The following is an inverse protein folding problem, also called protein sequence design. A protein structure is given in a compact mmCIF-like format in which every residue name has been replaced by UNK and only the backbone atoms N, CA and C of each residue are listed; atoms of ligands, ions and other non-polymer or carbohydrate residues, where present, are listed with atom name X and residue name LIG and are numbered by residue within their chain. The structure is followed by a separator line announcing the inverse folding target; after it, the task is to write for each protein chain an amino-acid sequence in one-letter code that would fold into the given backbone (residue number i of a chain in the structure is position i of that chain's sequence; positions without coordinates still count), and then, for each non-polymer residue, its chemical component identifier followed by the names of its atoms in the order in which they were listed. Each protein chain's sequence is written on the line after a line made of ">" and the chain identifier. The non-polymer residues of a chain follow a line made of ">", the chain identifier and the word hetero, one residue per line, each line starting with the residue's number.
data_IF_607159926374
#
_entry.id   IF_607159926374
#
_cell.length_a   1.000
_cell.length_b   1.000
_cell.length_c   1.000
_cell.angle_alpha   90.00
_cell.angle_beta   90.00
_cell.angle_gamma   90.00
#
_symmetry.space_group_name_H-M   'P 1'
#
loop_
_entity.id
_entity.type
_entity.pdbx_description
1 polymer ?
#
# COMPACT_ATOMS: atom_id res chain seq x y z
N UNK A 1 -6.77 9.08 42.45
CA UNK A 1 -5.69 8.52 41.74
C UNK A 1 -6.65 6.63 41.35
N UNK A 2 -7.04 6.27 42.82
CA UNK A 2 -7.49 4.89 42.81
C UNK A 2 -9.07 4.86 42.46
N UNK A 3 -9.49 5.75 42.37
CA UNK A 3 -10.97 5.72 41.70
C UNK A 3 -11.32 5.60 40.12
N UNK A 4 -10.43 6.33 39.80
CA UNK A 4 -10.03 6.43 38.25
C UNK A 4 -9.37 5.30 37.37
N UNK A 5 -8.44 4.51 38.58
CA UNK A 5 -7.60 3.33 37.86
C UNK A 5 -8.74 2.38 37.98
N UNK A 6 -9.54 2.34 38.94
CA UNK A 6 -10.70 0.88 39.47
C UNK A 6 -11.87 1.48 37.85
N UNK A 7 -12.26 2.67 37.55
CA UNK A 7 -12.94 3.13 36.71
C UNK A 7 -12.27 2.19 34.95
N UNK A 8 -11.19 2.76 34.95
CA UNK A 8 -10.89 2.07 33.65
C UNK A 8 -10.78 0.87 33.66
N UNK A 9 -9.86 -0.25 34.61
CA UNK A 9 -10.29 -1.15 34.69
C UNK A 9 -11.29 -2.49 34.43
N UNK A 10 -12.32 -1.58 35.31
CA UNK A 10 -13.91 -2.04 34.64
C UNK A 10 -14.19 -1.71 33.75
N UNK A 11 -13.68 -0.88 32.85
CA UNK A 11 -14.52 -0.37 31.84
C UNK A 11 -13.82 -1.64 30.97
N UNK A 12 -12.24 -2.21 30.65
CA UNK A 12 -11.78 -2.69 30.43
C UNK A 12 -12.32 -4.47 30.07
N UNK A 13 -12.61 -4.73 31.85
CA UNK A 13 -12.87 -5.98 32.09
C UNK A 13 -13.99 -5.88 31.12
N UNK A 14 -15.44 -5.29 31.41
CA UNK A 14 -16.62 -5.09 30.92
C UNK A 14 -16.82 -5.30 29.32
N UNK A 15 -16.33 -4.59 28.96
CA UNK A 15 -16.09 -4.73 27.20
C UNK A 15 -15.43 -6.08 26.97
N UNK A 16 -14.37 -6.66 27.20
CA UNK A 16 -14.31 -7.43 26.61
C UNK A 16 -15.05 -8.72 27.54
N UNK A 17 -15.92 -8.25 28.64
CA UNK A 17 -16.96 -9.85 28.43
C UNK A 17 -18.35 -9.75 27.65
N UNK A 18 -18.61 -8.14 27.14
CA UNK A 18 -19.49 -7.81 26.28
C UNK A 18 -19.03 -8.33 24.46
N UNK A 19 -18.06 -8.48 24.59
CA UNK A 19 -17.01 -8.68 23.41
C UNK A 19 -17.02 -10.01 23.12
N UNK A 20 -16.93 -10.66 24.42
CA UNK A 20 -16.66 -12.66 24.19
C UNK A 20 -18.11 -12.91 24.35
N UNK A 21 -19.26 -13.01 24.74
CA UNK A 21 -20.70 -12.68 24.21
C UNK A 21 -21.33 -12.89 23.05
N UNK A 22 -20.81 -11.59 22.23
CA UNK A 22 -21.16 -11.71 20.73
C UNK A 22 -20.18 -12.86 19.94
N UNK A 23 -19.38 -13.26 20.61
CA UNK A 23 -18.40 -14.12 20.24
C UNK A 23 -19.57 -15.87 20.03
N UNK A 24 -19.90 -15.91 21.33
CA UNK A 24 -21.01 -16.94 22.12
C UNK A 24 -22.48 -16.65 21.45
N UNK A 25 -22.68 -16.16 20.21
CA UNK A 25 -23.81 -16.00 19.43
C UNK A 25 -24.76 -15.16 20.50
N UNK A 26 -24.97 -14.43 21.39
CA UNK A 26 -25.80 -13.46 21.80
C UNK A 26 -26.22 -12.03 20.63
N UNK A 27 -27.10 -11.62 20.83
CA UNK A 27 -27.39 -10.74 19.88
C UNK A 27 -27.00 -9.26 19.87
N UNK A 28 -26.09 -8.98 18.86
CA UNK A 28 -25.65 -7.34 18.93
C UNK A 28 -26.51 -6.15 19.15
N UNK A 29 -27.76 -6.44 19.13
CA UNK A 29 -28.64 -5.64 19.92
C UNK A 29 -28.59 -5.17 21.40
N UNK A 30 -28.78 -6.96 22.03
CA UNK A 30 -28.72 -6.89 23.45
C UNK A 30 -27.61 -6.53 24.12
N UNK A 31 -26.59 -6.91 23.09
CA UNK A 31 -25.12 -6.69 23.96
C UNK A 31 -24.85 -5.35 23.97
N UNK A 32 -25.43 -4.32 22.74
CA UNK A 32 -25.32 -2.74 22.63
C UNK A 32 -26.37 -2.24 23.52
N UNK A 33 -27.37 -2.68 24.10
CA UNK A 33 -28.09 -2.46 25.27
C UNK A 33 -27.33 -2.06 26.18
N UNK A 34 -26.61 -3.51 27.18
CA UNK A 34 -25.99 -3.26 28.00
C UNK A 34 -24.98 -2.57 27.97
N UNK A 35 -24.10 -2.61 26.96
CA UNK A 35 -23.21 -1.75 26.63
C UNK A 35 -23.45 -0.55 27.12
N UNK A 36 -24.56 0.54 26.80
CA UNK A 36 -25.35 1.32 26.65
C UNK A 36 -25.33 1.62 27.91
N UNK A 37 -25.56 0.92 28.53
CA UNK A 37 -26.68 0.54 29.73
C UNK A 37 -25.30 1.06 31.38
N UNK A 38 -24.26 -0.09 30.89
CA UNK A 38 -23.00 -0.31 31.71
C UNK A 38 -21.94 0.16 31.63
N UNK A 39 -21.62 1.25 30.88
CA UNK A 39 -20.36 1.46 29.96
C UNK A 39 -20.92 2.86 29.21
N UNK A 40 -21.29 4.29 29.57
CA UNK A 40 -21.80 5.16 28.93
C UNK A 40 -21.15 5.60 27.77
N UNK A 41 -19.57 5.87 28.35
CA UNK A 41 -18.64 6.45 26.89
C UNK A 41 -17.33 5.51 27.13
N UNK A 42 -16.93 5.06 26.42
CA UNK A 42 -15.55 4.54 26.32
C UNK A 42 -14.10 5.14 25.92
N UNK A 43 -13.20 5.01 26.16
CA UNK A 43 -12.02 5.63 25.32
C UNK A 43 -11.59 5.33 24.30
N UNK A 44 -11.29 5.49 23.19
CA UNK A 44 -10.59 4.65 22.34
C UNK A 44 -9.52 4.16 22.52
N UNK A 45 -8.91 4.41 23.67
CA UNK A 45 -7.71 3.56 24.32
C UNK A 45 -7.84 2.74 24.36
N UNK A 46 -9.06 2.19 25.52
CA UNK A 46 -9.41 1.25 25.65
C UNK A 46 -9.78 0.53 24.93
N UNK A 47 -10.54 0.87 23.90
CA UNK A 47 -11.23 -0.34 23.01
C UNK A 47 -10.16 -0.51 22.12
N UNK A 48 -9.01 0.25 21.48
CA UNK A 48 -7.68 -0.72 20.99
C UNK A 48 -6.99 -1.83 22.14
N UNK A 49 -6.78 -1.17 23.31
CA UNK A 49 -5.91 -2.20 24.35
C UNK A 49 -6.96 -3.50 24.66
N UNK A 50 -8.17 -3.50 24.80
CA UNK A 50 -8.91 -4.69 24.81
C UNK A 50 -8.99 -5.47 23.71
N UNK A 51 -8.68 -4.59 22.36
CA UNK A 51 -8.59 -5.68 21.44
C UNK A 51 -7.23 -6.52 21.06
N UNK A 52 -6.39 -5.57 21.12
CA UNK A 52 -4.75 -6.34 21.60
C UNK A 52 -4.79 -7.27 22.99
N UNK A 53 -5.12 -7.24 23.78
CA UNK A 53 -5.27 -8.21 24.79
C UNK A 53 -5.70 -9.52 24.38
N UNK A 54 -7.15 -9.39 23.28
CA UNK A 54 -8.06 -11.06 23.06
C UNK A 54 -7.26 -10.90 21.78
N UNK A 55 -6.60 -10.67 21.04
CA UNK A 55 -5.48 -11.31 19.98
C UNK A 55 -4.41 -11.69 20.52
N UNK A 56 -3.42 -11.62 21.56
CA UNK A 56 -2.34 -12.03 22.56
C UNK A 56 -2.86 -13.38 23.21
N UNK A 57 -4.08 -13.61 23.48
CA UNK A 57 -4.67 -14.09 24.29
C UNK A 57 -5.17 -15.73 23.19
N UNK A 58 -4.93 -15.58 22.07
CA UNK A 58 -4.33 -16.52 21.20
C UNK A 58 -5.95 -16.60 20.68
N UNK A 59 -6.70 -15.81 20.61
CA UNK A 59 -7.92 -15.79 19.70
C UNK A 59 -7.56 -15.74 17.94
N UNK A 60 -8.47 -16.62 17.38
CA UNK A 60 -8.40 -16.89 15.69
C UNK A 60 -8.84 -15.63 14.87
N UNK A 61 -7.32 -15.13 14.62
CA UNK A 61 -7.12 -14.09 13.49
C UNK A 61 -9.13 -13.56 12.90
N UNK A 62 -9.11 -14.54 12.39
CA UNK A 62 -10.85 -14.94 11.59
C UNK A 62 -12.06 -14.72 12.57
N UNK A 63 -11.87 -14.85 13.72
CA UNK A 63 -12.88 -14.77 14.91
C UNK A 63 -12.83 -13.32 15.47
N UNK A 64 -11.42 -12.72 15.21
CA UNK A 64 -11.40 -11.61 15.89
C UNK A 64 -11.93 -10.30 14.77
N UNK A 65 -11.82 -10.60 13.24
CA UNK A 65 -12.20 -9.96 11.93
C UNK A 65 -13.69 -9.86 12.45
N UNK A 66 -14.37 -11.56 12.69
CA UNK A 66 -16.21 -11.36 12.75
C UNK A 66 -16.50 -10.39 14.24
N UNK A 67 -15.39 -10.25 15.47
CA UNK A 67 -15.70 -9.71 16.67
C UNK A 67 -15.62 -8.24 16.53
N UNK A 68 -14.81 -7.41 15.72
CA UNK A 68 -15.08 -6.27 15.16
C UNK A 68 -15.67 -6.04 14.59
N UNK A 69 -16.63 -6.70 13.91
CA UNK A 69 -17.92 -6.14 13.17
C UNK A 69 -18.85 -6.08 14.09
N UNK A 70 -18.97 -7.21 14.81
CA UNK A 70 -20.16 -6.96 15.63
C UNK A 70 -19.40 -5.46 16.74
N UNK A 71 -18.30 -5.88 17.37
CA UNK A 71 -18.28 -4.39 18.59
C UNK A 71 -18.24 -2.88 17.48
N UNK A 72 -17.87 -2.86 16.60
CA UNK A 72 -18.08 -1.87 15.91
C UNK A 72 -19.56 -1.05 16.23
N UNK A 73 -20.16 -2.00 15.69
CA UNK A 73 -21.85 -1.41 15.43
C UNK A 73 -22.41 -1.20 17.03
N UNK A 74 -21.61 -2.07 17.81
CA UNK A 74 -22.16 -1.61 19.59
C UNK A 74 -21.55 -0.18 20.26
N UNK A 75 -20.38 -0.46 19.07
CA UNK A 75 -19.40 1.19 20.47
C UNK A 75 -19.65 2.26 19.17
N UNK A 76 -20.25 2.22 18.09
CA UNK A 76 -20.76 3.40 16.91
C UNK A 76 -21.43 4.30 18.15
N UNK A 77 -21.01 5.20 17.85
CA UNK A 77 -21.42 6.72 18.69
C UNK A 77 -21.52 6.77 19.95
N UNK A 78 -20.53 6.08 20.93
CA UNK A 78 -20.52 5.49 22.08
C UNK A 78 -18.85 5.85 22.60
N UNK A 79 -17.81 6.27 21.47
CA UNK A 79 -16.66 6.57 21.23
C UNK A 79 -16.37 7.70 22.30
N UNK A 80 -15.23 8.23 23.13
CA UNK A 80 -15.05 9.83 23.94
C UNK A 80 -13.92 9.83 23.61
N UNK A 81 -13.72 11.10 22.53
CA UNK A 81 -12.93 11.94 21.99
C UNK A 81 -12.34 12.79 22.36
N UNK A 82 -13.13 12.96 23.61
CA UNK A 82 -12.60 14.45 24.33
C UNK A 82 -10.95 14.57 24.51
N UNK A 83 -10.18 13.39 24.37
CA UNK A 83 -9.00 13.77 24.10
C UNK A 83 -7.59 13.44 23.07
N UNK A 84 -8.93 13.90 22.25
CA UNK A 84 -8.05 13.54 20.44
C UNK A 84 -7.33 14.62 21.01
N UNK A 85 -6.47 14.69 19.92
CA UNK A 85 -5.50 16.17 20.00
C UNK A 85 -6.00 16.89 18.24
N UNK A 86 -5.53 18.19 18.88
CA UNK A 86 -6.15 18.91 17.14
C UNK A 86 -5.41 18.49 16.16
N UNK A 87 -6.36 18.67 15.24
CA UNK A 87 -5.38 18.04 13.33
C UNK A 87 -5.37 19.60 12.98
N UNK A 88 -4.26 19.79 12.75
CA UNK A 88 -3.62 21.28 11.53
C UNK A 88 -4.86 20.76 10.09
N UNK A 89 -4.74 22.00 9.36
CA UNK A 89 -5.22 22.10 8.27
C UNK A 89 -4.51 21.85 7.23
N UNK A 90 -5.17 21.02 6.37
CA UNK A 90 -3.60 20.17 5.66
C UNK A 90 -3.34 19.36 5.56
N UNK A 91 -3.25 18.84 7.27
CA UNK A 91 -2.83 17.53 7.77
C UNK A 91 -3.23 16.36 7.42
N UNK A 92 -2.40 15.12 6.85
CA UNK A 92 -3.15 14.31 6.38
C UNK A 92 -4.51 13.65 6.36
N UNK A 93 -4.64 13.31 7.81
CA UNK A 93 -5.74 13.29 8.66
C UNK A 93 -6.71 14.16 8.80
N UNK A 94 -6.89 15.40 8.86
CA UNK A 94 -7.58 16.30 7.95
C UNK A 94 -8.04 15.92 6.76
N UNK A 95 -6.96 15.94 5.61
CA UNK A 95 -7.51 15.15 4.27
C UNK A 95 -8.30 14.54 4.01
N UNK A 96 -8.17 13.11 5.13
CA UNK A 96 -8.98 11.62 5.44
C UNK A 96 -10.20 12.28 5.94
N UNK A 97 -10.12 13.03 6.68
CA UNK A 97 -11.69 13.80 7.10
C UNK A 97 -12.33 14.50 6.30
N UNK A 98 -11.91 15.03 4.81
CA UNK A 98 -12.50 15.92 4.39
C UNK A 98 -12.86 14.62 3.44
N UNK A 99 -12.27 13.53 2.65
CA UNK A 99 -12.35 12.70 1.72
C UNK A 99 -13.66 11.75 2.43
N UNK A 100 -13.48 11.61 3.84
CA UNK A 100 -14.98 11.31 4.20
C UNK A 100 -16.33 11.61 3.98
N UNK A 101 -15.84 13.07 4.62
CA UNK A 101 -17.37 13.96 4.24
C UNK A 101 -17.80 13.90 3.02
N UNK A 102 -17.05 13.45 1.56
CA UNK A 102 -17.46 13.41 0.39
C UNK A 102 -17.57 12.24 -0.02
N UNK A 103 -17.44 11.54 0.50
CA UNK A 103 -17.72 9.77 -0.02
C UNK A 103 -18.71 9.76 1.02
N UNK A 104 -19.23 10.34 2.01
CA UNK A 104 -20.64 10.13 2.92
C UNK A 104 -21.56 10.90 2.11
N UNK A 105 -21.30 11.93 1.33
CA UNK A 105 -22.36 12.30 0.37
C UNK A 105 -22.85 11.91 -0.59
N UNK A 106 -21.69 10.81 -1.30
CA UNK A 106 -21.97 10.19 -2.94
C UNK A 106 -22.64 8.70 -2.03
N UNK A 107 -22.10 8.35 -1.34
CA UNK A 107 -23.02 7.54 -0.26
C UNK A 107 -24.72 7.68 -0.11
N UNK A 108 -24.85 8.88 0.68
CA UNK A 108 -26.55 9.48 0.97
C UNK A 108 -27.16 9.74 -0.67
N UNK A 109 -26.61 10.55 -1.57
CA UNK A 109 -27.23 10.45 -2.79
C UNK A 109 -27.42 8.91 -3.83
N UNK A 110 -26.67 7.84 -4.00
CA UNK A 110 -26.50 6.70 -3.94
C UNK A 110 -27.70 6.09 -3.32
N UNK A 111 -28.01 5.99 -2.06
CA UNK A 111 -28.76 5.30 -1.39
C UNK A 111 -30.47 5.73 -1.34
N UNK A 112 -30.25 7.74 -1.66
CA UNK A 112 -31.83 7.82 -1.58
C UNK A 112 -32.29 7.59 -3.42
N UNK A 113 -31.19 7.50 -4.57
CA UNK A 113 -31.78 6.87 -5.33
C UNK A 113 -32.42 5.21 -5.28
N UNK A 114 -31.54 4.18 -4.80
CA UNK A 114 -31.60 2.90 -4.85
C UNK A 114 -33.48 3.09 -4.04
N UNK A 115 -33.07 3.63 -2.90
CA UNK A 115 -35.05 4.17 -2.19
C UNK A 115 -35.71 4.53 -3.17
N UNK A 116 -35.72 5.04 -4.38
CA UNK A 116 -36.60 5.99 -5.31
C UNK A 116 -36.73 4.71 -6.25
N UNK A 117 -36.35 3.58 -6.52
CA UNK A 117 -36.21 3.00 -7.45
C UNK A 117 -38.06 2.34 -7.47
N UNK A 118 -39.17 2.47 -6.71
CA UNK A 118 -40.27 1.93 -7.09
C UNK A 118 -41.39 2.79 -7.45
N UNK A 119 -40.44 4.24 -7.76
CA UNK A 119 -40.71 5.16 -8.29
C UNK A 119 -40.72 5.43 -9.98
N UNK A 120 -39.38 4.89 -10.32
CA UNK A 120 -38.82 5.25 -11.37
C UNK A 120 -39.67 4.41 -12.61
N UNK A 121 -40.34 5.42 -13.72
CA UNK A 121 -41.27 5.08 -14.93
C UNK A 121 -40.05 4.30 -15.62
N UNK A 122 -40.57 3.68 -16.57
CA UNK A 122 -40.21 2.79 -17.75
C UNK A 122 -39.58 3.22 -18.46
N UNK A 123 -39.79 4.48 -18.83
CA UNK A 123 -39.49 5.47 -19.69
C UNK A 123 -37.86 6.13 -19.12
N UNK A 124 -37.64 6.14 -17.78
CA UNK A 124 -36.74 6.86 -17.21
C UNK A 124 -35.97 6.19 -16.61
N UNK A 125 -36.00 4.46 -16.68
CA UNK A 125 -35.04 3.48 -16.24
C UNK A 125 -33.58 3.55 -16.63
N UNK A 126 -33.31 3.83 -18.07
CA UNK A 126 -32.05 3.49 -18.03
C UNK A 126 -31.42 4.55 -17.71
N UNK A 127 -31.74 5.48 -17.59
CA UNK A 127 -31.36 7.26 -17.34
C UNK A 127 -30.55 6.62 -15.61
N UNK A 128 -31.50 6.35 -15.06
CA UNK A 128 -31.74 5.87 -14.21
C UNK A 128 -30.40 5.03 -13.52
N UNK A 129 -30.35 3.63 -14.26
CA UNK A 129 -29.26 2.59 -14.26
C UNK A 129 -27.79 4.02 -14.55
N UNK A 130 -28.14 4.50 -15.35
CA UNK A 130 -26.32 5.22 -16.01
C UNK A 130 -26.07 5.89 -14.60
N UNK A 131 -27.11 7.08 -13.81
CA UNK A 131 -26.87 8.18 -12.62
C UNK A 131 -25.82 6.78 -11.66
N UNK A 132 -27.12 5.36 -11.24
CA UNK A 132 -26.51 4.84 -10.37
C UNK A 132 -25.16 4.98 -10.51
N UNK A 133 -24.80 3.99 -11.94
CA UNK A 133 -23.41 3.63 -12.34
C UNK A 133 -22.64 4.84 -12.04
N UNK A 134 -22.42 5.82 -11.68
CA UNK A 134 -21.61 7.47 -11.82
C UNK A 134 -21.71 7.32 -10.56
N UNK A 135 -22.40 7.16 -9.53
CA UNK A 135 -22.46 7.10 -8.21
C UNK A 135 -21.30 6.30 -7.54
N UNK A 136 -21.47 5.00 -8.12
CA UNK A 136 -20.62 3.78 -7.48
C UNK A 136 -19.62 3.74 -7.90
N UNK A 137 -19.26 4.00 -9.46
CA UNK A 137 -18.06 4.26 -10.10
C UNK A 137 -16.82 5.55 -9.16
N UNK A 138 -18.01 6.56 -8.67
CA UNK A 138 -17.37 7.60 -7.74
C UNK A 138 -16.94 6.82 -6.46
N UNK A 139 -17.86 6.17 -6.15
CA UNK A 139 -17.54 5.57 -4.45
C UNK A 139 -16.46 4.55 -4.49
N UNK A 140 -15.72 3.95 -5.88
CA UNK A 140 -15.05 3.29 -6.36
C UNK A 140 -13.50 4.40 -5.80
N UNK A 141 -13.86 5.28 -6.23
CA UNK A 141 -12.61 6.73 -5.68
C UNK A 141 -11.97 6.32 -4.24
N UNK A 142 -12.78 4.96 -3.80
CA UNK A 142 -12.54 5.00 -2.10
C UNK A 142 -11.12 4.04 -2.03
N UNK A 143 -11.09 3.49 -2.99
CA UNK A 143 -9.93 2.58 -3.34
C UNK A 143 -8.36 2.90 -2.63
N UNK A 144 -8.59 4.58 -3.22
CA UNK A 144 -6.75 5.58 -3.16
C UNK A 144 -7.10 5.90 -1.21
N UNK A 145 -8.26 6.11 -1.25
CA UNK A 145 -8.33 6.37 0.32
C UNK A 145 -7.54 5.25 1.23
N UNK A 146 -8.25 3.84 1.21
CA UNK A 146 -7.65 3.02 1.64
C UNK A 146 -6.30 2.22 1.49
N UNK A 147 -6.05 2.39 0.28
CA UNK A 147 -4.55 2.49 0.01
C UNK A 147 -3.20 3.31 0.43
N UNK A 148 -3.86 4.65 0.71
CA UNK A 148 -3.33 5.44 1.67
C UNK A 148 -2.94 5.00 3.16
N UNK A 149 -4.03 4.39 3.67
CA UNK A 149 -3.87 4.11 4.79
C UNK A 149 -3.35 2.96 5.18
N UNK A 150 -3.17 2.19 4.13
CA UNK A 150 -3.15 0.28 4.07
C UNK A 150 -1.60 0.51 3.70
N UNK A 151 -0.59 1.71 3.08
CA UNK A 151 0.48 1.38 2.65
C UNK A 151 1.09 2.87 3.16
N UNK A 152 -0.04 3.60 3.60
CA UNK A 152 1.51 4.69 4.61
C UNK A 152 0.97 4.94 6.44
N UNK A 153 -0.12 4.47 6.59
CA UNK A 153 -0.42 4.24 8.05
C UNK A 153 -0.39 3.35 9.10
N UNK A 154 -1.03 2.28 7.82
CA UNK A 154 -0.84 1.01 8.91
C UNK A 154 0.57 0.62 9.70
N UNK A 155 1.37 0.75 8.65
CA UNK A 155 2.77 0.01 8.99
C UNK A 155 3.54 0.84 9.92
N UNK A 156 3.35 2.43 10.19
CA UNK A 156 3.64 3.22 11.64
C UNK A 156 2.82 2.49 13.11
N UNK A 157 1.71 2.05 12.50
CA UNK A 157 1.51 1.26 13.53
C UNK A 157 1.57 0.15 14.26
N UNK A 158 1.67 -1.07 13.20
CA UNK A 158 2.47 -2.02 12.99
C UNK A 158 3.93 -1.80 13.87
N UNK A 159 5.22 -1.27 13.38
CA UNK A 159 6.05 -0.87 13.87
C UNK A 159 6.00 -0.36 15.52
N UNK A 160 5.07 0.38 15.79
CA UNK A 160 4.92 0.51 17.31
C UNK A 160 3.82 -0.46 18.04
N UNK A 161 3.64 -2.16 17.38
CA UNK A 161 3.35 -3.19 17.66
C UNK A 161 1.68 -2.84 17.62
N UNK A 162 0.74 -2.23 17.24
CA UNK A 162 -0.62 -2.00 17.07
C UNK A 162 -0.58 -2.88 15.73
N UNK A 163 -1.22 -4.09 15.79
CA UNK A 163 -1.48 -4.83 14.66
C UNK A 163 -2.62 -5.22 14.49
N UNK A 164 -3.71 -5.32 15.47
CA UNK A 164 -5.56 -5.70 15.26
C UNK A 164 -5.93 -5.46 14.38
N UNK A 165 -5.98 -3.70 14.57
CA UNK A 165 -6.85 -2.56 14.30
C UNK A 165 -6.48 -2.39 12.33
N UNK A 166 -4.99 -2.67 12.41
CA UNK A 166 -4.87 -2.27 10.73
C UNK A 166 -5.07 -3.41 9.76
N UNK A 167 -4.91 -4.46 10.51
CA UNK A 167 -5.88 -6.04 9.65
C UNK A 167 -6.69 -6.44 9.95
N UNK A 168 -7.43 -5.70 10.83
CA UNK A 168 -9.16 -6.16 10.75
C UNK A 168 -9.87 -4.82 9.41
N UNK A 169 -9.25 -3.57 9.56
CA UNK A 169 -9.92 -2.73 8.47
C UNK A 169 -9.24 -3.11 7.33
N UNK A 170 -8.26 -3.50 7.28
CA UNK A 170 -7.82 -3.92 5.66
C UNK A 170 -8.87 -4.57 5.16
N UNK A 171 -8.83 -5.90 5.88
CA UNK A 171 -10.10 -6.97 5.48
C UNK A 171 -11.24 -6.57 5.53
N UNK A 172 -11.69 -5.26 6.07
CA UNK A 172 -13.01 -4.82 5.59
C UNK A 172 -12.99 -3.62 4.43
N UNK A 173 -11.50 -3.28 4.25
CA UNK A 173 -11.59 -2.51 2.71
C UNK A 173 -11.55 -3.48 1.58
N UNK A 174 -11.01 -4.76 1.50
CA UNK A 174 -11.11 -5.72 0.70
C UNK A 174 -12.91 -6.01 0.64
N UNK A 175 -13.43 -6.16 1.76
CA UNK A 175 -14.95 -6.51 1.12
C UNK A 175 -15.89 -5.86 0.73
N UNK A 176 -15.54 -4.51 1.32
CA UNK A 176 -15.99 -3.27 0.52
C UNK A 176 -15.92 -2.93 -1.00
N UNK A 177 -14.21 -3.31 -1.38
CA UNK A 177 -13.88 -3.18 -2.44
C UNK A 177 -15.31 -4.03 -3.23
N UNK A 178 -14.73 -5.28 -2.87
CA UNK A 178 -15.43 -6.27 -3.60
C UNK A 178 -17.32 -6.10 -3.83
N UNK A 179 -17.67 -5.84 -2.96
CA UNK A 179 -19.32 -5.38 -2.86
C UNK A 179 -19.33 -4.13 -4.06
N UNK A 180 -18.49 -3.09 -3.62
CA UNK A 180 -18.57 -2.15 -4.62
C UNK A 180 -18.54 -2.70 -6.34
N UNK A 181 -17.23 -3.50 -6.36
CA UNK A 181 -17.18 -3.97 -7.58
C UNK A 181 -18.78 -4.51 -8.33
N UNK A 182 -18.93 -5.61 -7.27
CA UNK A 182 -20.71 -6.26 -7.41
C UNK A 182 -21.28 -5.61 -8.22
N UNK A 183 -21.62 -4.50 -7.36
CA UNK A 183 -22.45 -3.69 -7.51
C UNK A 183 -22.27 -2.53 -8.92
N UNK A 184 -21.35 -2.33 -9.51
CA UNK A 184 -20.96 -1.93 -10.91
C UNK A 184 -20.53 -2.76 -12.13
N UNK A 185 -20.79 -4.37 -11.60
CA UNK A 185 -20.55 -5.62 -12.39
C UNK A 185 -22.40 -5.61 -12.81
N UNK A 186 -23.25 -5.67 -11.82
CA UNK A 186 -24.81 -5.70 -11.73
C UNK A 186 -25.19 -4.59 -12.59
N UNK A 187 -24.61 -3.48 -12.18
CA UNK A 187 -25.44 -2.17 -12.79
C UNK A 187 -25.15 -2.27 -14.53
N UNK A 188 -23.54 -2.88 -14.86
CA UNK A 188 -23.33 -3.27 -15.99
C UNK A 188 -24.05 -4.03 -16.76
N UNK A 189 -24.75 -4.78 -15.83
CA UNK A 189 -25.84 -6.24 -17.22
C UNK A 189 -26.34 -5.75 -17.89
N UNK A 190 -26.64 -6.02 -19.35
CA UNK A 190 -27.37 -5.92 -20.48
C UNK A 190 -29.00 -6.31 -20.09
N UNK A 191 -29.65 -5.47 -20.44
CA UNK A 191 -31.02 -5.93 -19.96
C UNK A 191 -31.03 -6.09 -18.56
N UNK A 192 -30.38 -5.33 -17.26
CA UNK A 192 -30.98 -5.67 -16.10
C UNK A 192 -32.37 -4.48 -15.36
N UNK A 193 -33.43 -5.49 -15.15
CA UNK A 193 -34.77 -5.02 -15.11
C UNK A 193 -34.87 -4.87 -13.56
N UNK A 194 -36.00 -3.68 -13.17
CA UNK A 194 -36.19 -3.12 -11.99
C UNK A 194 -36.30 -4.16 -11.02
N UNK A 195 -36.53 -5.37 -11.10
CA UNK A 195 -37.14 -6.54 -10.35
C UNK A 195 -35.66 -7.07 -9.90
N UNK A 196 -34.95 -7.66 -10.78
CA UNK A 196 -33.41 -8.03 -11.10
C UNK A 196 -32.53 -7.23 -9.66
N UNK A 197 -32.93 -5.39 -10.31
CA UNK A 197 -32.26 -4.65 -9.38
C UNK A 197 -32.60 -4.40 -8.16
N UNK A 198 -34.24 -5.08 -7.59
CA UNK A 198 -34.75 -4.92 -6.33
C UNK A 198 -34.36 -5.84 -5.64
N UNK A 199 -34.23 -7.05 -5.91
CA UNK A 199 -33.49 -8.04 -5.44
C UNK A 199 -32.27 -8.16 -4.88
N UNK A 200 -31.63 -7.10 -5.87
CA UNK A 200 -30.12 -7.18 -5.45
C UNK A 200 -29.71 -6.51 -4.14
N UNK A 201 -30.67 -5.20 -3.66
CA UNK A 201 -30.70 -4.03 -2.97
C UNK A 201 -30.13 -4.37 -1.73
N UNK A 202 -31.08 -5.92 -0.95
CA UNK A 202 -30.52 -6.06 0.14
C UNK A 202 -29.33 -6.97 0.59
N UNK A 203 -29.14 -7.42 -1.10
CA UNK A 203 -27.96 -8.49 -1.07
C UNK A 203 -26.51 -7.48 -1.01
N UNK A 204 -26.57 -6.69 -2.11
CA UNK A 204 -25.09 -6.13 -1.93
C UNK A 204 -25.13 -4.51 -1.69
N UNK A 205 -26.23 -3.39 -2.64
CA UNK A 205 -26.03 -2.31 -2.23
C UNK A 205 -26.06 -1.48 -1.60
N UNK A 206 -27.11 -2.25 -0.41
CA UNK A 206 -27.23 -1.35 0.90
C UNK A 206 -25.96 -2.01 2.01
N UNK A 207 -25.58 -2.99 1.86
CA UNK A 207 -24.36 -3.35 2.57
C UNK A 207 -23.24 -2.72 1.90
N UNK A 208 -23.03 -2.82 0.43
CA UNK A 208 -22.11 -1.69 0.28
C UNK A 208 -21.65 -0.57 1.20
N UNK A 209 -22.77 0.24 0.57
CA UNK A 209 -22.89 1.44 1.15
C UNK A 209 -23.07 1.75 2.59
N UNK A 210 -23.53 0.92 3.22
CA UNK A 210 -23.54 0.77 4.58
C UNK A 210 -22.06 0.50 5.61
N UNK A 211 -21.31 -0.11 4.60
CA UNK A 211 -19.78 -0.88 5.03
C UNK A 211 -18.82 0.26 4.95
N UNK A 212 -18.78 1.19 3.85
CA UNK A 212 -18.41 2.18 3.55
C UNK A 212 -19.05 3.23 4.55
N UNK A 213 -19.37 3.77 4.90
CA UNK A 213 -20.35 4.86 5.95
C UNK A 213 -20.04 4.25 7.24
N UNK A 214 -19.62 2.91 7.61
CA UNK A 214 -19.25 2.13 9.04
C UNK A 214 -17.81 2.34 9.31
N UNK A 215 -16.82 1.96 7.51
CA UNK A 215 -15.53 2.44 7.64
C UNK A 215 -15.09 3.72 7.79
N UNK A 216 -15.88 5.02 7.67
CA UNK A 216 -16.07 6.54 8.07
C UNK A 216 -16.02 6.30 9.67
N UNK A 217 -16.74 5.62 9.98
CA UNK A 217 -16.90 6.18 11.47
C UNK A 217 -15.94 5.29 12.25
N UNK A 218 -15.16 4.28 11.74
CA UNK A 218 -14.04 3.33 12.49
C UNK A 218 -13.13 4.04 12.50
N UNK A 219 -13.00 4.78 11.30
CA UNK A 219 -12.02 5.51 11.03
C UNK A 219 -11.76 6.97 12.07
N UNK A 220 -13.01 7.91 12.10
CA UNK A 220 -12.87 8.64 12.65
C UNK A 220 -12.79 8.76 13.91
N UNK A 221 -13.23 7.82 14.57
CA UNK A 221 -13.90 7.48 16.07
C UNK A 221 -12.21 6.42 16.48
N UNK A 222 -12.15 5.60 16.15
CA UNK A 222 -10.86 4.91 16.53
C UNK A 222 -9.91 5.10 15.68
N UNK A 223 -9.15 5.13 14.07
CA UNK A 223 -8.29 4.97 13.48
C UNK A 223 -7.08 6.50 14.13
N UNK A 224 -7.97 7.37 13.28
CA UNK A 224 -7.36 8.83 13.37
C UNK A 224 -6.72 9.21 14.27
N UNK A 225 -7.49 9.38 15.49
CA UNK A 225 -7.39 9.29 17.30
C UNK A 225 -5.99 8.83 17.83
N UNK A 226 -6.49 7.71 17.45
CA UNK A 226 -5.23 6.77 17.57
C UNK A 226 -3.76 6.77 17.16
N UNK A 227 -3.93 7.01 15.62
CA UNK A 227 -2.75 7.26 15.08
C UNK A 227 -1.85 8.67 15.42
N UNK A 228 -3.30 9.46 15.46
CA UNK A 228 -2.49 11.08 16.03
C UNK A 228 -1.90 11.20 17.30
N UNK A 229 -2.20 9.75 17.80
CA UNK A 229 -1.24 10.06 19.71
C UNK A 229 -0.21 9.31 19.42
N UNK A 230 -0.27 8.31 18.61
CA UNK A 230 1.39 7.26 18.27
C UNK A 230 2.22 7.53 17.68
N UNK A 231 1.75 8.13 15.96
CA UNK A 231 2.58 9.27 15.05
C UNK A 231 3.35 10.16 15.62
N UNK A 232 4.61 10.59 14.85
CA UNK A 232 5.50 12.08 15.31
C UNK A 232 4.83 12.82 14.18
N UNK A 233 5.28 14.14 14.44
CA UNK A 233 5.15 14.58 13.02
C UNK A 233 6.36 14.56 11.80
N UNK A 234 7.29 13.79 12.14
CA UNK A 234 8.11 13.44 11.07
C UNK A 234 7.58 11.90 10.31
N UNK A 235 7.13 11.07 11.01
CA UNK A 235 5.92 10.35 10.06
C UNK A 235 4.94 10.60 9.46
N UNK A 236 3.94 11.48 9.69
CA UNK A 236 3.19 12.19 9.19
C UNK A 236 3.56 12.88 7.90
N UNK A 237 4.64 13.81 8.37
CA UNK A 237 5.93 14.27 6.89
C UNK A 237 6.17 13.72 5.90
N UNK A 238 6.47 12.18 6.45
CA UNK A 238 6.92 11.16 5.38
C UNK A 238 5.81 10.37 4.79
N UNK A 239 4.24 10.54 5.19
CA UNK A 239 3.21 9.95 4.80
C UNK A 239 2.55 10.96 3.79
N UNK A 240 2.97 12.12 4.27
CA UNK A 240 2.34 13.23 3.35
C UNK A 240 2.82 13.05 1.77
N UNK A 241 4.06 13.18 1.67
CA UNK A 241 5.06 13.34 0.76
C UNK A 241 4.63 12.27 0.16
N UNK A 242 4.15 10.62 0.29
CA UNK A 242 4.06 9.44 -0.35
C UNK A 242 2.43 9.61 -0.95
N UNK A 243 1.61 10.58 -0.17
CA UNK A 243 0.41 10.93 -0.96
C UNK A 243 0.30 10.81 -2.20
N UNK A 244 0.68 11.40 -2.80
CA UNK A 244 0.47 11.96 -4.22
C UNK A 244 1.15 10.56 -4.88
N UNK A 245 1.55 9.59 -4.58
CA UNK A 245 1.89 8.27 -5.07
C UNK A 245 0.53 7.37 -5.58
N UNK A 246 -0.62 7.71 -4.56
CA UNK A 246 -1.75 6.82 -4.38
C UNK A 246 -2.75 7.84 -4.62
N UNK A 247 -2.55 9.25 -5.16
CA UNK A 247 -3.94 10.66 -5.10
C UNK A 247 -4.63 10.21 -4.14
N UNK A 248 -5.52 11.24 -4.26
CA UNK A 248 -7.11 11.84 -3.45
C UNK A 248 -8.29 11.26 -3.78
N UNK A 249 -9.08 11.12 -2.80
CA UNK A 249 -10.77 10.15 -3.05
C UNK A 249 -11.54 11.65 -3.32
N UNK A 250 -12.28 11.72 -4.30
CA UNK A 250 -13.36 12.74 -3.99
C UNK A 250 -13.08 14.03 -3.69
N UNK A 251 -12.18 14.68 -3.01
CA UNK A 251 -11.21 15.80 -2.50
C UNK A 251 -10.13 16.18 -3.08
N UNK A 252 -10.00 17.54 -3.33
CA UNK A 252 -8.51 18.38 -3.42
C UNK A 252 -8.30 19.00 -2.90
N UNK A 253 -6.65 18.59 -2.35
CA UNK A 253 -6.46 19.40 -1.40
C UNK A 253 -5.81 20.69 -1.64
N UNK A 254 -6.56 21.70 -0.32
CA UNK A 254 -6.56 23.19 -1.42
C UNK A 254 -4.85 23.62 -0.43
N UNK A 255 -4.40 23.36 0.69
CA UNK A 255 -3.25 23.47 1.47
C UNK A 255 -2.46 22.12 1.50
N UNK A 256 -1.17 22.76 1.18
CA UNK A 256 0.24 21.66 1.61
C UNK A 256 0.40 22.16 2.86
N UNK A 257 0.46 21.10 3.51
CA UNK A 257 0.89 20.93 4.86
C UNK A 257 2.41 20.87 4.87
N UNK A 258 2.55 22.22 5.78
CA UNK A 258 4.24 21.79 5.95
C UNK A 258 4.65 21.96 7.29
N UNK A 259 5.28 21.11 8.20
CA UNK A 259 5.56 21.20 9.57
C UNK A 259 6.73 22.32 9.85
N UNK A 260 6.42 22.76 11.18
CA UNK A 260 8.21 23.69 11.04
C UNK A 260 9.07 22.82 11.27
N UNK A 261 9.97 23.52 10.70
CA UNK A 261 11.52 22.42 10.55
C UNK A 261 12.07 21.25 9.95
N UNK A 262 10.61 20.93 9.18
CA UNK A 262 11.40 20.31 7.89
C UNK A 262 11.43 20.61 6.73
N UNK A 263 12.86 20.00 5.94
CA UNK A 263 13.42 20.56 4.74
C UNK A 263 12.35 19.38 3.73
N UNK A 264 12.46 19.46 2.54
CA UNK A 264 12.03 19.07 1.80
C UNK A 264 13.38 18.04 1.42
N UNK A 265 14.47 18.13 1.43
CA UNK A 265 15.74 17.01 0.93
C UNK A 265 15.60 15.87 2.06
N UNK A 266 14.76 14.99 2.04
CA UNK A 266 14.42 13.68 2.86
C UNK A 266 14.92 12.61 1.78
N UNK A 267 16.14 12.81 1.07
CA UNK A 267 16.79 11.93 0.22
C UNK A 267 17.85 12.00 -0.29
N UNK A 268 18.65 12.56 0.97
CA UNK A 268 20.13 12.42 0.54
C UNK A 268 20.70 11.10 0.90
N UNK A 269 21.11 10.38 -0.24
CA UNK A 269 22.19 8.90 0.08
C UNK A 269 23.40 9.34 1.66
N UNK A 270 23.00 9.28 2.32
CA UNK A 270 24.39 8.96 3.62
C UNK A 270 24.58 7.82 3.81
N UNK A 271 26.43 8.18 4.02
CA UNK A 271 26.78 6.74 4.62
C UNK A 271 26.98 7.11 5.71
N UNK A 272 26.58 6.29 6.84
CA UNK A 272 26.46 6.66 8.52
C UNK A 272 28.45 5.50 8.66
N UNK A 273 28.62 6.29 9.93
CA UNK A 273 30.49 5.53 10.15
C UNK A 273 29.87 4.18 10.42
N UNK A 274 29.33 3.59 10.73
CA UNK A 274 29.14 2.04 10.65
C UNK A 274 29.20 1.50 9.82
N UNK A 275 29.07 2.40 8.51
CA UNK A 275 29.36 1.24 6.66
C UNK A 275 27.69 1.02 6.40
N UNK A 276 27.03 1.92 7.03
CA UNK A 276 25.23 1.71 6.60
C UNK A 276 25.11 2.55 5.44
N UNK A 277 24.44 2.20 4.46
CA UNK A 277 24.23 3.25 3.26
C UNK A 277 22.82 3.52 3.40
N UNK A 278 22.48 4.71 3.48
CA UNK A 278 21.38 5.34 3.74
C UNK A 278 20.77 5.45 2.17
N UNK A 279 19.18 5.04 1.88
CA UNK A 279 19.20 5.20 0.25
C UNK A 279 17.62 5.66 0.56
N UNK A 280 16.74 6.77 -0.33
CA UNK A 280 15.37 7.29 0.06
C UNK A 280 14.61 5.82 0.20
N UNK A 281 14.30 4.99 -0.03
CA UNK A 281 13.59 3.71 0.00
C UNK A 281 13.78 2.69 1.30
N UNK A 282 15.00 3.24 2.05
CA UNK A 282 15.93 2.21 2.79
C UNK A 282 17.13 2.43 3.01
N UNK A 283 17.85 1.33 3.89
CA UNK A 283 19.32 0.99 3.85
C UNK A 283 19.71 -0.51 3.67
N UNK A 284 20.96 -0.37 3.28
CA UNK A 284 21.82 -1.65 3.07
C UNK A 284 23.43 -1.26 3.88
N UNK A 285 23.65 -2.29 4.22
CA UNK A 285 25.29 -2.43 4.33
C UNK A 285 25.89 -3.20 3.06
N UNK A 286 27.11 -2.84 2.67
CA UNK A 286 27.65 -2.88 1.63
C UNK A 286 28.10 -4.19 1.49
N UNK A 287 27.68 -5.52 2.46
CA UNK A 287 27.71 -6.91 2.41
C UNK A 287 26.49 -7.00 1.68
N UNK A 288 25.20 -6.85 2.17
CA UNK A 288 23.54 -6.69 1.77
C UNK A 288 23.40 -6.31 0.50
N UNK A 289 24.07 -5.26 -0.45
CA UNK A 289 24.69 -5.16 -1.65
C UNK A 289 25.00 -6.28 -2.56
N UNK A 290 26.57 -6.36 -2.06
CA UNK A 290 27.09 -7.03 -2.61
C UNK A 290 26.40 -8.89 -2.75
N UNK A 291 26.04 -8.94 -2.01
CA UNK A 291 24.78 -10.31 -1.69
C UNK A 291 23.43 -10.13 -3.40
N UNK A 292 23.05 -9.11 -3.04
CA UNK A 292 21.98 -8.39 -4.09
C UNK A 292 22.19 -8.54 -5.11
N UNK A 293 23.33 -8.04 -5.56
CA UNK A 293 24.54 -7.73 -6.98
C UNK A 293 24.77 -9.14 -7.42
N UNK A 294 25.15 -9.92 -6.37
CA UNK A 294 26.02 -11.32 -6.71
C UNK A 294 24.29 -12.83 -6.88
N UNK A 295 23.56 -12.20 -6.76
CA UNK A 295 22.04 -12.70 -6.79
C UNK A 295 21.07 -12.70 -7.98
N UNK A 296 21.18 -11.53 -8.19
CA UNK A 296 20.34 -11.42 -9.66
C UNK A 296 21.24 -12.05 -11.22
N UNK A 297 20.22 -12.98 -11.30
CA UNK A 297 20.57 -13.83 -12.77
C UNK A 297 20.47 -12.87 -13.69
N UNK A 298 21.67 -12.13 -13.94
CA UNK A 298 22.46 -11.21 -14.68
C UNK A 298 23.89 -10.95 -14.39
N UNK A 299 24.99 -10.94 -15.16
CA UNK A 299 26.20 -10.18 -15.07
C UNK A 299 25.69 -8.92 -15.45
N UNK A 300 27.01 -7.81 -14.44
CA UNK A 300 26.93 -6.20 -14.56
C UNK A 300 28.29 -5.95 -14.46
N UNK A 301 28.48 -5.12 -15.14
CA UNK A 301 29.55 -4.54 -14.96
C UNK A 301 29.26 -2.94 -15.63
N UNK A 302 29.98 -2.50 -14.37
CA UNK A 302 30.23 -1.07 -13.93
C UNK A 302 31.29 -0.07 -14.63
N UNK A 303 31.16 0.62 -15.91
CA UNK A 303 32.51 1.38 -16.02
C UNK A 303 32.31 3.22 -15.57
N UNK A 304 32.89 4.14 -15.29
CA UNK A 304 32.69 5.28 -14.58
C UNK A 304 32.40 6.18 -14.97
N UNK A 305 32.62 7.75 -15.20
CA UNK A 305 32.38 8.66 -16.54
C UNK A 305 33.77 8.98 -16.94
N UNK A 306 35.05 8.21 -16.19
CA UNK A 306 36.18 8.04 -16.75
C UNK A 306 36.53 7.50 -17.81
N UNK A 307 35.74 6.14 -18.15
CA UNK A 307 36.08 4.92 -19.18
C UNK A 307 36.64 4.14 -18.27
N UNK A 308 36.25 3.52 -17.07
CA UNK A 308 37.73 3.15 -16.40
C UNK A 308 36.03 2.47 -15.76
N UNK A 309 36.84 0.92 -15.86
CA UNK A 309 35.73 -0.48 -14.93
C UNK A 309 35.87 -0.39 -13.82
N UNK A 310 34.63 -0.11 -13.13
CA UNK A 310 34.59 0.12 -11.49
C UNK A 310 34.53 -0.91 -10.46
N UNK A 311 33.60 -1.86 -11.47
CA UNK A 311 32.79 -3.22 -10.51
C UNK A 311 32.65 -4.12 -11.32
N UNK A 312 32.57 -5.52 -11.69
CA UNK A 312 31.44 -6.20 -11.91
C UNK A 312 31.12 -7.56 -10.68
N UNK A 313 29.85 -8.14 -11.09
CA UNK A 313 29.37 -8.67 -10.52
C UNK A 313 29.96 -10.26 -10.34
N UNK A 314 29.85 -11.38 -9.54
CA UNK A 314 30.57 -12.62 -8.89
C UNK A 314 29.34 -13.20 -8.41
N UNK A 315 28.58 -13.37 -9.72
CA UNK A 315 27.25 -14.47 -9.45
C UNK A 315 27.58 -15.53 -9.76
N UNK A 316 26.93 -16.76 -9.25
CA UNK A 316 26.92 -17.76 -10.07
C UNK A 316 27.10 -18.12 -10.97
N UNK A 317 26.21 -17.46 -11.69
CA UNK A 317 26.46 -17.86 -13.61
C UNK A 317 26.89 -16.60 -14.41
N UNK A 318 28.02 -16.91 -14.74
CA UNK A 318 28.59 -15.87 -15.53
C UNK A 318 28.93 -16.44 -16.58
N UNK A 319 28.13 -15.41 -17.85
CA UNK A 319 28.14 -15.54 -19.43
C UNK A 319 29.75 -15.15 -19.79
N UNK A 320 30.22 -14.40 -18.98
CA UNK A 320 31.38 -13.72 -19.67
C UNK A 320 32.64 -13.57 -18.71
N UNK A 321 33.37 -13.91 -18.96
CA UNK A 321 34.61 -14.11 -17.84
C UNK A 321 35.53 -12.82 -17.81
N UNK A 322 35.76 -12.28 -16.23
CA UNK A 322 36.30 -10.92 -15.56
C UNK A 322 37.13 -11.27 -14.82
N UNK A 323 38.55 -10.90 -15.34
CA UNK A 323 39.24 -10.74 -14.11
C UNK A 323 39.40 -9.64 -13.13
N UNK A 324 39.85 -9.60 -11.66
CA UNK A 324 40.29 -8.67 -10.96
C UNK A 324 40.87 -7.30 -11.74
N UNK A 325 41.88 -8.11 -12.40
CA UNK A 325 43.32 -7.17 -13.39
C UNK A 325 41.84 -5.86 -14.29
N UNK A 326 40.98 -5.95 -14.54
CA UNK A 326 40.33 -5.14 -15.53
C UNK A 326 39.92 -4.02 -14.61
N UNK A 327 39.99 -4.30 -13.27
CA UNK A 327 39.50 -2.92 -12.38
C UNK A 327 40.46 -2.20 -12.53
N UNK A 328 39.65 -0.71 -12.79
CA UNK A 328 40.85 0.70 -13.26
C UNK A 328 41.30 0.97 -14.55
N UNK A 329 40.94 -0.22 -15.14
CA UNK A 329 41.19 -0.40 -16.64
C UNK A 329 40.48 0.04 -17.60
N UNK A 330 40.77 0.92 -18.83
CA UNK A 330 39.98 1.53 -19.11
C UNK A 330 39.51 0.86 -20.24
N UNK A 331 37.94 0.80 -20.63
CA UNK A 331 37.23 0.16 -21.37
C UNK A 331 37.38 -0.27 -22.86
N UNK A 332 38.18 0.45 -23.42
CA UNK A 332 38.70 0.32 -25.22
C UNK A 332 39.62 -0.57 -24.80
N UNK A 333 40.42 -0.95 -23.49
CA UNK A 333 41.56 -1.67 -23.73
C UNK A 333 40.75 -3.20 -23.55
N UNK A 334 39.80 -3.71 -22.59
CA UNK A 334 39.27 -4.60 -22.17
C UNK A 334 38.82 -5.19 -23.44
N UNK A 335 38.27 -4.84 -24.64
CA UNK A 335 37.72 -5.46 -25.52
C UNK A 335 38.88 -5.78 -26.87
N UNK A 336 38.67 -6.17 -27.92
CA UNK A 336 39.38 -7.00 -28.99
C UNK A 336 39.52 -5.33 -29.89
N UNK A 337 40.88 -5.36 -30.80
CA UNK A 337 40.57 -4.12 -32.14
C UNK A 337 39.65 -3.75 -32.44
N UNK A 338 39.14 -4.83 -33.21
CA UNK A 338 37.89 -4.78 -34.25
C UNK A 338 36.51 -4.67 -33.57
N UNK A 339 36.41 -3.98 -31.92
CA UNK A 339 35.29 -3.78 -31.13
C UNK A 339 35.43 -2.50 -30.86
N UNK A 340 36.76 -1.87 -30.73
CA UNK A 340 36.34 -0.45 -30.03
C UNK A 340 36.37 0.82 -31.07
N UNK A 341 35.99 0.43 -31.74
CA UNK A 341 35.03 1.79 -32.15
C UNK A 341 34.05 1.67 -32.48
N UNK A 342 32.85 0.28 -31.94
CA UNK A 342 31.45 0.39 -31.06
C UNK A 342 31.63 0.88 -29.81
N UNK A 343 32.58 0.44 -29.02
CA UNK A 343 32.91 0.74 -27.91
C UNK A 343 32.48 1.89 -27.77
N UNK A 344 33.58 3.12 -28.25
CA UNK A 344 33.70 4.28 -28.23
C UNK A 344 32.35 5.16 -28.71
N UNK A 345 31.77 4.70 -30.01
CA UNK A 345 30.29 5.10 -30.21
C UNK A 345 29.15 4.88 -28.99
N UNK A 346 29.10 4.19 -28.70
CA UNK A 346 28.36 4.01 -27.08
C UNK A 346 28.43 5.14 -26.23
N UNK A 347 29.50 4.98 -25.70
CA UNK A 347 30.68 5.51 -24.76
C UNK A 347 30.07 7.49 -25.22
N UNK A 348 30.34 7.79 -26.53
CA UNK A 348 30.23 8.75 -27.27
C UNK A 348 28.52 9.29 -27.06
N UNK A 349 28.21 8.57 -27.69
CA UNK A 349 26.26 8.65 -27.67
C UNK A 349 25.66 8.64 -26.50
N UNK A 350 26.18 8.33 -24.94
CA UNK A 350 25.56 7.95 -23.96
C UNK A 350 26.29 9.39 -22.89
N UNK A 351 27.45 9.64 -23.35
CA UNK A 351 27.49 10.96 -22.64
C UNK A 351 27.40 12.18 -23.31
N UNK A 352 27.10 12.09 -24.52
CA UNK A 352 26.35 13.43 -25.22
C UNK A 352 24.53 13.16 -25.15
N UNK A 353 23.97 12.05 -24.46
CA UNK A 353 22.95 12.10 -24.22
C UNK A 353 22.47 11.71 -25.55
N UNK A 354 22.61 11.16 -26.49
CA UNK A 354 21.71 11.08 -27.80
C UNK A 354 21.16 9.23 -27.42
N UNK A 355 21.50 8.74 -26.79
CA UNK A 355 21.27 7.73 -26.49
C UNK A 355 20.92 7.28 -24.90
N UNK A 356 20.40 6.68 -24.34
CA UNK A 356 20.48 5.89 -23.07
C UNK A 356 20.67 4.18 -22.45
N UNK A 357 20.19 3.77 -23.59
CA UNK A 357 20.61 2.26 -24.24
C UNK A 357 20.71 1.74 -25.31
N UNK A 358 21.78 0.41 -25.40
CA UNK A 358 22.06 0.17 -25.99
C UNK A 358 21.99 -1.70 -26.18
N UNK A 359 21.01 -2.22 -26.58
CA UNK A 359 21.04 -3.66 -26.63
C UNK A 359 21.68 -4.41 -27.66
N UNK A 360 22.10 -5.43 -27.54
CA UNK A 360 22.82 -6.79 -28.05
C UNK A 360 22.18 -7.79 -28.12
N UNK A 361 22.18 -9.07 -29.04
CA UNK A 361 21.97 -9.96 -28.84
C UNK A 361 22.29 -11.05 -29.18
N UNK A 362 23.00 -12.29 -29.19
CA UNK A 362 23.56 -13.09 -29.40
C UNK A 362 23.11 -14.73 -29.03
N UNK A 363 23.68 -15.54 -30.27
CA UNK A 363 23.55 -17.14 -30.05
C UNK A 363 24.96 -17.39 -29.17
N UNK A 364 25.28 -18.31 -28.20
CA UNK A 364 26.47 -18.56 -27.67
C UNK A 364 26.18 -20.00 -27.23
N UNK A 365 26.95 -21.31 -27.74
CA UNK A 365 27.03 -22.37 -26.59
C UNK A 365 25.59 -22.57 -26.27
N UNK A 366 24.28 -22.78 -27.25
CA UNK A 366 23.57 -23.13 -26.81
C UNK A 366 22.51 -22.51 -26.11
N UNK A 367 23.03 -21.23 -25.82
CA UNK A 367 22.01 -19.91 -25.19
C UNK A 367 22.02 -18.86 -26.10
N UNK A 368 20.64 -18.17 -25.34
CA UNK A 368 20.42 -17.19 -25.81
C UNK A 368 20.67 -15.66 -24.79
N UNK A 369 21.70 -14.99 -25.50
CA UNK A 369 22.52 -14.19 -24.48
C UNK A 369 21.81 -12.48 -24.71
N UNK A 370 21.25 -12.05 -24.39
CA UNK A 370 20.80 -10.69 -24.18
C UNK A 370 22.30 -10.00 -23.69
N UNK A 371 22.65 -9.08 -24.36
CA UNK A 371 23.56 -8.11 -23.63
C UNK A 371 23.26 -6.86 -23.78
N UNK A 372 23.02 -5.61 -22.89
CA UNK A 372 22.44 -4.31 -22.90
C UNK A 372 23.28 -3.09 -22.18
N UNK A 373 23.78 -2.36 -22.58
CA UNK A 373 24.51 -1.43 -22.43
C UNK A 373 23.50 -0.20 -21.97
N UNK A 374 23.49 0.72 -20.47
CA UNK A 374 22.65 1.69 -20.19
C UNK A 374 23.72 2.73 -19.65
N UNK A 375 23.37 4.30 -20.22
CA UNK A 375 24.07 5.43 -19.47
C UNK A 375 23.67 5.60 -18.55
N UNK A 376 24.18 5.36 -17.10
CA UNK A 376 23.86 5.83 -15.52
C UNK A 376 23.56 7.57 -15.43
N UNK A 377 23.04 7.62 -14.82
CA UNK A 377 22.61 9.33 -14.36
C UNK A 377 22.00 9.66 -13.13
N UNK A 378 22.48 10.64 -12.67
CA UNK A 378 22.03 10.56 -11.11
C UNK A 378 20.37 11.83 -11.04
N UNK A 379 20.08 12.42 -10.61
CA UNK A 379 18.60 13.24 -9.96
C UNK A 379 18.71 14.47 -11.07
N UNK A 380 19.59 14.81 -11.46
CA UNK A 380 20.00 16.24 -12.15
C UNK A 380 20.22 15.78 -13.34
N UNK A 381 20.42 14.18 -13.70
CA UNK A 381 20.88 13.84 -15.09
C UNK A 381 21.90 14.14 -15.78
N UNK A 382 22.96 14.01 -14.67
CA UNK A 382 24.20 14.53 -15.02
C UNK A 382 24.98 12.75 -15.53
N UNK A 383 25.71 12.09 -16.40
CA UNK A 383 26.44 11.20 -16.74
C UNK A 383 27.35 10.20 -15.70
N UNK A 384 26.92 9.80 -14.42
CA UNK A 384 27.85 8.40 -14.06
C UNK A 384 28.88 7.77 -14.49
N UNK A 385 28.48 6.79 -15.39
CA UNK A 385 28.96 5.90 -16.02
C UNK A 385 27.93 4.91 -17.18
N UNK A 386 28.75 4.08 -17.52
CA UNK A 386 27.80 3.10 -18.58
C UNK A 386 27.91 1.98 -17.80
N UNK A 387 26.35 1.15 -17.70
CA UNK A 387 26.37 -0.24 -17.19
C UNK A 387 26.35 -1.49 -18.18
N UNK A 388 27.26 -2.13 -18.06
CA UNK A 388 26.76 -3.80 -19.25
C UNK A 388 26.44 -4.47 -18.23
N UNK A 389 24.89 -4.88 -18.97
CA UNK A 389 24.27 -5.83 -18.31
C UNK A 389 24.14 -7.13 -19.50
N UNK A 390 24.30 -8.24 -18.92
CA UNK A 390 24.10 -9.28 -19.46
C UNK A 390 23.40 -10.24 -19.15
N UNK A 391 22.56 -11.49 -19.48
CA UNK A 391 21.41 -12.22 -19.30
C UNK A 391 21.24 -13.76 -20.12
N UNK A 392 21.33 -14.60 -19.57
CA UNK A 392 21.01 -15.47 -20.75
C UNK A 392 19.54 -16.03 -20.35
N UNK A 393 19.09 -15.44 -21.46
CA UNK A 393 17.13 -15.59 -21.93
C UNK A 393 16.71 -16.88 -22.37
N UNK A 394 17.67 -17.82 -22.23
CA UNK A 394 17.47 -19.48 -23.04
C UNK A 394 16.17 -20.04 -22.34
N UNK A 395 16.13 -20.02 -20.88
CA UNK A 395 14.71 -20.18 -19.78
C UNK A 395 13.69 -19.48 -19.83
N UNK A 396 13.92 -18.34 -19.77
CA UNK A 396 13.03 -17.58 -19.84
C UNK A 396 11.70 -17.60 -21.20
N UNK A 397 12.52 -17.66 -22.28
CA UNK A 397 12.07 -17.49 -23.55
C UNK A 397 11.25 -18.73 -23.93
N UNK A 398 11.62 -19.34 -22.97
CA UNK A 398 10.73 -21.08 -23.12
C UNK A 398 9.23 -21.15 -22.25
N UNK A 399 9.38 -19.57 -21.48
CA UNK A 399 7.91 -20.46 -20.61
C UNK A 399 6.53 -20.09 -21.72
N UNK A 400 5.74 -20.84 -21.29
CA UNK A 400 4.50 -20.92 -21.72
C UNK A 400 3.59 -20.97 -20.77
N UNK A 401 2.07 -20.29 -21.14
CA UNK A 401 0.99 -20.97 -19.83
C UNK A 401 1.40 -19.89 -18.87
N UNK A 402 0.50 -19.63 -17.42
CA UNK A 402 1.23 -19.10 -16.63
C UNK A 402 1.37 -20.15 -15.17
N UNK A 403 2.16 -19.58 -13.81
CA UNK A 403 2.41 -19.81 -12.89
C UNK A 403 2.16 -19.55 -11.73
N UNK A 404 1.00 -19.60 -10.95
CA UNK A 404 0.30 -18.43 -10.27
C UNK A 404 0.10 -18.80 -8.86
N UNK A 405 0.94 -20.67 -8.52
CA UNK A 405 1.19 -20.99 -7.12
C UNK A 405 2.42 -21.09 -7.04
N UNK A 406 2.62 -21.14 -5.53
CA UNK A 406 4.23 -21.06 -5.24
C UNK A 406 4.70 -22.41 -6.12
N UNK A 407 5.67 -22.37 -6.45
CA UNK A 407 6.63 -23.88 -6.87
C UNK A 407 8.14 -23.43 -6.73
N UNK A 408 8.71 -24.18 -6.05
CA UNK A 408 10.47 -24.35 -6.03
C UNK A 408 11.34 -24.60 -7.16
N UNK A 409 12.02 -24.02 -7.42
CA UNK A 409 12.87 -24.21 -8.69
C UNK A 409 14.04 -25.46 -8.42
N UNK A 410 14.36 -26.24 -9.30
CA UNK A 410 15.30 -27.89 -8.61
C UNK A 410 16.72 -27.20 -8.72
N UNK A 411 16.87 -26.97 -7.04
CA UNK A 411 18.64 -27.35 -7.18
C UNK A 411 19.14 -28.26 -8.17
N UNK A 412 19.87 -27.59 -8.98
CA UNK A 412 21.15 -28.33 -9.62
C UNK A 412 22.18 -29.02 -8.34
N UNK A 413 21.67 -30.06 -8.32
CA UNK A 413 23.18 -30.60 -7.35
C UNK A 413 24.38 -30.83 -7.47
N UNK A 414 24.96 -30.12 -6.74
CA UNK A 414 25.84 -30.09 -6.70
C UNK A 414 27.12 -31.14 -7.05
#
# INVERSE_FOLDING_TARGET
>A
MSELINNSKYRKDKLKELILKLHEGESADEVRKELIESLKNIPYGEVVEVEQELIQEGLPESEVLKLCDIHGSVLEGNVDLSGAKDIPEGHPVDVFKKENIELKKVAEKAKGLLQALSQVGKDEYEKYIFALQGFFNELMDVDKHYQRKEYLVFPYLEKNEITGPPKVMWGKHDEIREQLKGCIEILKTPELTAEDLEESLELIFYPAIQGLVDMVQKEEEILFPMAMDLLTVEDWWNIDKQTLEFGFTLYDPQIEWKPEGMSEDVGETTVSGDGNIQLPSGSFTAKEIMAILNTIPADMTFVDKDDKVKYFTQGKERIFARSRSIINRDVRLCHPPGSTHIVEKIVEDFKSGKASHAPFWIQMKGKFVKIEYFALRDENGEYLGTLEYSQDLTENRALEGEQRILSYGESKEK
#
